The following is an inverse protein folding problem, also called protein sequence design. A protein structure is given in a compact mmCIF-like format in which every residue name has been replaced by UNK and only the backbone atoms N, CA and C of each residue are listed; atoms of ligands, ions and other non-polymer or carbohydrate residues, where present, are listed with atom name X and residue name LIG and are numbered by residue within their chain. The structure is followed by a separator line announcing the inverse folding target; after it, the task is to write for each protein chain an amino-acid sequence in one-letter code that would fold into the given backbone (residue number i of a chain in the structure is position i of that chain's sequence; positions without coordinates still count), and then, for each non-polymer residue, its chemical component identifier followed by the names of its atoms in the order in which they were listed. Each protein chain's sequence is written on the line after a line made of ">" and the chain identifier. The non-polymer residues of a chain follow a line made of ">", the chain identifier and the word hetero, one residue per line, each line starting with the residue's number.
data_IF_097814401195
#
_entry.id   IF_097814401195
#
_cell.length_a   1.000
_cell.length_b   1.000
_cell.length_c   1.000
_cell.angle_alpha   90.00
_cell.angle_beta   90.00
_cell.angle_gamma   90.00
#
_symmetry.space_group_name_H-M   'P 1'
#
loop_
_entity.id
_entity.type
_entity.pdbx_description
1 polymer ?
#
# COMPACT_ATOMS: atom_id res chain seq x y z
N UNK A 1 69.96 8.77 27.67
CA UNK A 1 68.81 7.96 27.60
C UNK A 1 68.20 8.45 28.75
N UNK A 2 67.14 9.14 29.14
CA UNK A 2 66.41 9.14 30.43
C UNK A 2 64.96 8.33 30.25
N UNK A 3 64.95 8.03 31.48
CA UNK A 3 64.09 6.98 31.90
C UNK A 3 61.95 6.94 31.94
N UNK A 4 61.69 6.81 31.66
CA UNK A 4 60.23 7.40 31.97
C UNK A 4 59.72 7.72 33.12
N UNK A 5 59.01 8.76 33.03
CA UNK A 5 58.63 9.19 34.75
C UNK A 5 57.47 8.39 35.01
N UNK A 6 57.68 8.23 36.47
CA UNK A 6 56.25 7.06 37.09
C UNK A 6 55.04 7.82 37.18
N UNK A 7 54.56 8.95 36.47
CA UNK A 7 53.31 9.64 37.13
C UNK A 7 52.39 9.14 35.80
N UNK A 8 52.45 8.51 34.73
CA UNK A 8 51.28 7.72 34.07
C UNK A 8 50.74 6.52 34.09
N UNK A 9 49.83 7.18 35.48
CA UNK A 9 48.40 6.16 35.53
C UNK A 9 47.34 6.31 34.53
N UNK A 10 46.71 4.92 34.54
CA UNK A 10 45.74 4.96 33.94
C UNK A 10 44.82 6.43 33.77
N UNK A 11 44.74 7.27 32.32
CA UNK A 11 43.79 8.64 32.48
C UNK A 11 42.44 7.92 31.69
N UNK A 12 42.07 8.05 32.94
CA UNK A 12 40.26 7.99 32.93
C UNK A 12 39.90 9.22 31.87
N UNK A 13 39.63 8.89 30.87
CA UNK A 13 38.94 10.18 30.02
C UNK A 13 37.19 9.49 30.45
N UNK A 14 36.49 9.97 30.92
CA UNK A 14 34.91 10.77 30.75
C UNK A 14 34.59 10.62 29.10
N UNK A 15 33.80 9.80 29.02
CA UNK A 15 33.47 9.54 27.74
C UNK A 15 31.70 9.94 27.87
N UNK A 16 31.10 10.67 27.85
CA UNK A 16 29.34 11.16 27.41
C UNK A 16 28.69 10.65 26.48
N UNK A 17 27.78 9.36 27.12
CA UNK A 17 26.70 9.01 26.48
C UNK A 17 25.98 9.79 26.73
N UNK A 18 25.46 10.51 25.05
CA UNK A 18 24.10 11.10 24.63
C UNK A 18 23.30 10.14 23.90
N UNK A 19 22.00 9.83 25.04
CA UNK A 19 21.05 9.11 24.07
C UNK A 19 19.96 9.96 23.72
N UNK A 20 19.76 9.85 22.27
CA UNK A 20 18.46 10.37 21.56
C UNK A 20 16.93 9.57 21.68
N UNK A 21 16.96 8.30 22.90
CA UNK A 21 15.71 7.86 23.34
C UNK A 21 15.11 8.67 24.35
N UNK A 22 13.90 8.90 23.86
CA UNK A 22 12.50 9.62 25.01
C UNK A 22 12.53 9.43 26.10
N UNK A 23 13.73 8.11 26.67
CA UNK A 23 13.89 7.92 28.14
C UNK A 23 15.01 8.69 29.00
N UNK A 24 14.54 9.08 29.84
CA UNK A 24 15.31 9.86 30.45
C UNK A 24 16.28 9.30 31.46
N UNK A 25 16.74 8.08 31.92
CA UNK A 25 17.01 7.38 32.49
C UNK A 25 18.16 6.71 32.06
N UNK A 26 19.67 6.54 32.24
CA UNK A 26 20.46 6.45 32.26
C UNK A 26 20.18 4.17 32.26
N UNK A 27 20.25 3.63 31.55
CA UNK A 27 19.88 2.17 31.38
C UNK A 27 20.56 1.32 32.28
N UNK A 28 20.77 0.09 32.98
CA UNK A 28 21.20 -0.66 33.28
C UNK A 28 22.07 -1.35 33.27
N UNK A 29 22.24 -1.93 31.71
CA UNK A 29 23.23 -2.00 30.67
C UNK A 29 22.98 -2.09 29.24
N UNK A 30 23.64 -2.28 28.79
CA UNK A 30 23.66 -1.94 27.32
C UNK A 30 22.31 -3.04 26.59
N UNK A 31 22.34 -4.04 27.03
CA UNK A 31 20.90 -4.58 26.31
C UNK A 31 19.53 -3.94 26.96
N UNK A 32 19.49 -3.56 28.45
CA UNK A 32 18.79 -2.48 28.05
C UNK A 32 18.34 -1.39 27.36
N UNK A 33 19.62 -0.51 27.33
CA UNK A 33 19.84 0.48 26.59
C UNK A 33 18.90 -0.25 24.96
N UNK A 34 19.37 -0.97 24.43
CA UNK A 34 19.55 -1.79 23.04
C UNK A 34 17.66 -2.12 22.76
N UNK A 35 17.08 -2.90 24.11
CA UNK A 35 15.80 -3.26 24.16
C UNK A 35 14.67 -2.29 24.03
N UNK A 36 15.64 -1.09 24.99
CA UNK A 36 14.32 0.64 24.54
C UNK A 36 14.72 1.35 23.17
N UNK A 37 15.74 1.03 22.41
CA UNK A 37 15.93 1.33 21.18
C UNK A 37 14.99 0.72 20.23
N UNK A 38 14.76 -0.59 20.51
CA UNK A 38 13.77 -1.56 19.43
C UNK A 38 12.09 -1.37 20.33
N UNK A 39 12.14 -0.68 21.61
CA UNK A 39 10.72 -0.48 21.87
C UNK A 39 10.47 1.08 20.86
N UNK A 40 11.77 1.86 20.78
CA UNK A 40 11.46 3.35 19.99
C UNK A 40 11.05 2.92 18.63
N UNK A 41 12.10 2.01 17.82
CA UNK A 41 11.66 1.72 16.81
C UNK A 41 10.56 1.30 15.87
N UNK A 42 9.62 0.10 17.19
CA UNK A 42 8.62 -0.24 16.68
C UNK A 42 7.87 1.05 16.46
N UNK A 43 7.68 1.86 18.09
CA UNK A 43 6.87 2.72 17.74
C UNK A 43 6.68 3.99 16.68
N UNK A 44 8.06 4.06 16.16
CA UNK A 44 8.22 5.00 15.14
C UNK A 44 7.44 4.17 13.58
N UNK A 45 8.17 3.05 13.68
CA UNK A 45 6.96 1.81 12.61
C UNK A 45 6.05 2.32 12.41
N UNK A 46 5.29 1.80 13.51
CA UNK A 46 3.32 2.13 14.05
C UNK A 46 3.16 3.35 13.19
N UNK A 47 3.58 4.65 13.74
CA UNK A 47 3.05 5.57 13.57
C UNK A 47 3.75 6.06 11.99
N UNK A 48 4.31 5.58 11.10
CA UNK A 48 4.66 5.43 9.75
C UNK A 48 3.30 4.46 9.23
N UNK A 49 3.17 3.42 9.40
CA UNK A 49 1.59 3.04 9.16
C UNK A 49 0.56 3.37 9.60
N UNK A 50 0.51 4.39 10.89
CA UNK A 50 -0.75 5.57 11.00
C UNK A 50 -0.70 6.20 9.91
N UNK A 51 0.48 6.78 9.27
CA UNK A 51 -0.13 7.79 8.36
C UNK A 51 0.18 7.62 6.79
N UNK A 52 0.47 6.30 6.72
CA UNK A 52 0.27 5.51 5.48
C UNK A 52 -1.37 5.39 5.14
N UNK A 53 -1.78 4.71 6.70
CA UNK A 53 -3.32 4.72 6.66
C UNK A 53 -4.05 6.03 6.27
N UNK A 54 -3.83 6.83 6.37
CA UNK A 54 -4.44 8.67 6.42
C UNK A 54 -4.21 8.59 4.94
N UNK A 55 -3.10 8.27 4.35
CA UNK A 55 -2.18 8.28 3.16
C UNK A 55 -3.96 7.58 2.65
N UNK A 56 -3.56 6.85 2.70
CA UNK A 56 -4.86 5.38 2.03
C UNK A 56 -6.36 6.09 1.86
N UNK A 57 -6.85 6.37 3.01
CA UNK A 57 -7.74 7.04 3.35
C UNK A 57 -8.43 8.17 2.38
N UNK A 58 -7.62 9.09 1.94
CA UNK A 58 -7.27 10.00 1.29
C UNK A 58 -7.30 10.07 0.10
N UNK A 59 -6.55 9.05 0.04
CA UNK A 59 -6.56 8.64 -1.68
C UNK A 59 -7.73 8.49 -2.58
N UNK A 60 -8.39 7.38 -1.12
CA UNK A 60 -9.90 6.78 -1.74
C UNK A 60 -10.76 7.76 -2.07
N UNK A 61 -11.09 9.34 -1.02
CA UNK A 61 -11.63 10.00 -0.90
C UNK A 61 -11.41 11.14 -2.86
N UNK A 62 -10.45 11.20 -2.97
CA UNK A 62 -9.99 11.71 -4.26
C UNK A 62 -10.53 11.15 -5.75
N UNK A 63 -10.41 9.67 -5.16
CA UNK A 63 -10.87 8.54 -6.23
C UNK A 63 -12.52 8.81 -6.03
N UNK A 64 -13.20 8.66 -5.11
CA UNK A 64 -14.55 8.99 -5.21
C UNK A 64 -14.66 10.05 -5.90
N UNK A 65 -14.41 11.09 -5.24
CA UNK A 65 -14.65 12.29 -6.32
C UNK A 65 -14.30 12.60 -7.87
N UNK A 66 -13.05 12.09 -8.37
CA UNK A 66 -12.94 11.96 -9.50
C UNK A 66 -13.58 11.14 -10.08
N UNK A 67 -14.95 10.71 -9.92
CA UNK A 67 -15.50 9.46 -10.32
C UNK A 67 -15.16 8.48 -11.17
N UNK A 68 -13.83 7.80 -10.58
CA UNK A 68 -13.25 6.60 -11.57
C UNK A 68 -12.79 7.33 -12.59
N UNK A 69 -12.22 8.49 -13.54
CA UNK A 69 -11.91 9.14 -14.15
C UNK A 69 -10.87 9.00 -14.66
N UNK A 70 -9.80 8.75 -13.55
CA UNK A 70 -8.19 8.93 -13.41
C UNK A 70 -7.73 7.58 -14.05
N UNK A 71 -6.87 7.66 -14.98
CA UNK A 71 -6.55 6.35 -15.69
C UNK A 71 -5.53 5.75 -15.03
N UNK A 72 -4.77 6.73 -14.07
CA UNK A 72 -3.30 6.69 -13.13
C UNK A 72 -3.72 5.30 -11.88
N UNK A 73 -4.71 5.13 -11.72
CA UNK A 73 -5.55 4.39 -10.38
C UNK A 73 -4.50 2.89 -10.68
N UNK A 74 -4.28 2.39 -11.54
CA UNK A 74 -3.83 1.13 -11.82
C UNK A 74 -1.98 1.54 -11.62
N UNK A 75 -1.53 2.41 -11.97
CA UNK A 75 -0.75 2.61 -11.89
C UNK A 75 0.29 3.29 -10.45
N UNK A 76 -0.80 3.94 -9.68
CA UNK A 76 -0.67 4.34 -7.77
C UNK A 76 -0.85 2.66 -6.95
N UNK A 77 -1.63 1.89 -7.68
CA UNK A 77 -1.73 0.85 -6.90
C UNK A 77 -0.36 -0.25 -7.05
N UNK A 78 0.08 -0.15 -8.26
CA UNK A 78 1.34 -1.01 -8.35
C UNK A 78 2.66 -0.28 -7.91
N UNK A 79 2.69 1.36 -7.68
CA UNK A 79 3.74 1.95 -6.87
C UNK A 79 3.26 1.83 -5.26
N UNK A 80 1.98 1.61 -5.18
CA UNK A 80 2.13 1.12 -3.33
C UNK A 80 2.22 -0.15 -3.42
N UNK A 81 2.11 -1.00 -3.98
CA UNK A 81 2.27 -2.52 -3.75
C UNK A 81 3.64 -2.73 -4.02
N UNK A 82 4.40 -1.72 -4.45
CA UNK A 82 6.13 -2.02 -4.54
C UNK A 82 6.78 -1.47 -3.48
N UNK A 83 5.95 0.05 -2.64
CA UNK A 83 6.02 0.99 -1.57
C UNK A 83 6.32 -0.41 -0.67
N UNK A 84 4.46 -1.18 -0.34
CA UNK A 84 4.86 -1.69 0.62
C UNK A 84 5.73 -3.40 0.60
N UNK A 85 6.21 -3.71 -0.41
CA UNK A 85 7.37 -5.13 -0.44
C UNK A 85 8.68 -4.23 0.13
N UNK A 86 9.11 -3.02 -0.29
CA UNK A 86 10.18 -2.30 -0.14
C UNK A 86 10.31 -1.81 1.27
N UNK A 87 9.28 -1.17 2.19
CA UNK A 87 9.03 -1.34 3.53
C UNK A 87 9.31 -2.76 4.28
N UNK A 88 8.71 -3.95 3.82
CA UNK A 88 8.50 -5.22 4.09
C UNK A 88 10.34 -5.25 4.10
N UNK A 89 10.45 -5.52 3.15
CA UNK A 89 12.32 -5.69 2.86
C UNK A 89 13.09 -5.38 4.02
N UNK A 90 13.13 -3.51 3.89
CA UNK A 90 13.54 -2.88 5.09
C UNK A 90 13.24 -3.57 6.29
N UNK A 91 12.41 -3.63 7.19
CA UNK A 91 12.03 -3.98 8.35
C UNK A 91 12.59 -5.57 8.44
N UNK A 92 12.33 -6.34 7.60
CA UNK A 92 12.62 -7.65 7.69
C UNK A 92 14.65 -7.68 7.62
N UNK A 93 15.61 -6.81 6.48
CA UNK A 93 16.44 -6.67 6.92
C UNK A 93 17.03 -5.72 8.53
N UNK A 94 16.06 -4.52 8.96
CA UNK A 94 16.35 -4.27 10.56
C UNK A 94 16.29 -5.25 11.50
N UNK A 95 15.11 -6.33 11.71
CA UNK A 95 14.74 -7.04 12.37
C UNK A 95 15.55 -8.34 12.34
N UNK A 96 16.20 -8.84 11.45
CA UNK A 96 17.73 -9.43 11.42
C UNK A 96 19.14 -9.28 11.72
N UNK A 97 19.37 -7.66 11.29
CA UNK A 97 20.64 -6.72 12.23
C UNK A 97 20.50 -6.93 13.35
N UNK A 98 18.93 -6.70 14.15
CA UNK A 98 19.18 -6.59 15.49
C UNK A 98 18.81 -7.94 15.87
N UNK A 99 18.50 -8.70 15.86
CA UNK A 99 18.63 -10.49 15.89
C UNK A 99 20.10 -10.64 16.25
N UNK A 100 21.00 -10.73 15.08
CA UNK A 100 22.52 -10.75 14.86
C UNK A 100 23.37 -9.89 16.00
N UNK A 101 23.27 -8.78 16.54
CA UNK A 101 23.68 -7.95 17.43
C UNK A 101 23.37 -8.51 18.76
N UNK A 102 21.87 -8.33 19.13
CA UNK A 102 21.47 -9.14 20.29
C UNK A 102 22.31 -10.77 20.63
N UNK A 103 22.66 -11.45 19.92
CA UNK A 103 22.82 -12.51 20.12
C UNK A 103 24.71 -12.45 20.12
N UNK A 104 25.33 -11.92 19.44
CA UNK A 104 26.64 -11.44 19.43
C UNK A 104 27.07 -10.85 20.68
N UNK A 105 26.24 -9.94 21.49
CA UNK A 105 26.80 -8.86 22.52
C UNK A 105 26.67 -9.86 23.66
N UNK A 106 25.41 -10.93 23.80
CA UNK A 106 25.24 -11.13 24.64
C UNK A 106 26.57 -12.63 24.96
N UNK A 107 26.71 -13.39 23.18
CA UNK A 107 27.87 -14.24 23.79
C UNK A 107 29.14 -13.48 24.59
N UNK A 108 29.25 -12.47 24.04
CA UNK A 108 30.79 -11.57 24.22
C UNK A 108 30.46 -11.12 25.96
N UNK A 109 29.41 -10.85 25.89
CA UNK A 109 29.15 -10.05 27.47
C UNK A 109 28.38 -11.02 28.70
N UNK A 110 28.34 -12.51 28.57
CA UNK A 110 27.13 -13.03 29.27
C UNK A 110 26.04 -12.74 29.91
N UNK A 111 25.14 -11.95 28.92
CA UNK A 111 24.33 -10.90 29.28
C UNK A 111 23.02 -11.48 29.35
N UNK A 112 22.37 -11.77 30.32
CA UNK A 112 20.77 -12.39 31.42
C UNK A 112 19.80 -11.84 30.15
N UNK A 113 20.18 -10.56 29.89
CA UNK A 113 19.17 -9.77 28.74
C UNK A 113 18.48 -10.11 27.76
N UNK A 114 19.08 -11.41 27.29
CA UNK A 114 19.02 -11.55 25.58
C UNK A 114 17.91 -12.24 25.34
N UNK A 115 16.43 -12.60 26.45
CA UNK A 115 15.60 -12.76 26.05
C UNK A 115 14.97 -11.35 25.96
N UNK A 116 14.88 -10.28 26.75
CA UNK A 116 14.19 -9.31 26.85
C UNK A 116 14.03 -8.54 25.75
N UNK A 117 15.69 -8.89 25.25
CA UNK A 117 15.90 -8.03 23.56
C UNK A 117 14.98 -8.71 22.25
N UNK A 118 15.50 -9.90 22.30
CA UNK A 118 14.93 -10.50 21.33
C UNK A 118 12.97 -10.72 21.49
N UNK A 119 12.25 -10.96 22.97
CA UNK A 119 11.27 -10.37 22.99
C UNK A 119 10.40 -9.08 22.69
N UNK A 120 11.82 -7.92 22.57
CA UNK A 120 11.49 -7.00 21.78
C UNK A 120 11.58 -7.23 20.25
N UNK A 121 12.09 -7.69 20.36
CA UNK A 121 12.50 -7.45 18.59
C UNK A 121 11.10 -8.47 17.82
N UNK A 122 10.70 -9.88 18.47
CA UNK A 122 9.84 -10.06 17.92
C UNK A 122 8.72 -9.76 17.93
N UNK A 123 8.25 -8.71 19.21
CA UNK A 123 7.00 -7.73 19.22
C UNK A 123 7.16 -6.50 18.29
N UNK A 124 8.77 -6.42 17.80
CA UNK A 124 8.48 -5.48 16.57
C UNK A 124 8.17 -5.71 15.62
N UNK A 125 8.64 -7.22 15.37
CA UNK A 125 8.62 -8.04 13.95
C UNK A 125 7.16 -7.95 13.61
N UNK A 126 6.50 -8.70 14.55
CA UNK A 126 5.01 -9.07 14.52
C UNK A 126 3.78 -8.25 14.22
N UNK A 127 4.24 -7.21 15.40
CA UNK A 127 3.38 -5.90 15.43
C UNK A 127 3.04 -4.96 14.11
N UNK A 128 4.40 -4.53 13.63
CA UNK A 128 4.81 -3.96 12.52
C UNK A 128 4.35 -4.85 11.26
N UNK A 129 4.83 -5.98 10.94
CA UNK A 129 4.66 -7.03 10.23
C UNK A 129 2.86 -7.18 9.86
N UNK A 130 2.28 -7.33 10.79
CA UNK A 130 0.86 -7.35 10.98
C UNK A 130 0.18 -6.04 10.50
N UNK A 131 0.55 -4.92 10.64
CA UNK A 131 0.30 -3.72 10.63
C UNK A 131 0.17 -3.58 9.04
N UNK A 132 1.51 -3.71 8.63
CA UNK A 132 1.39 -3.44 7.14
C UNK A 132 0.76 -4.79 6.24
N UNK A 133 0.53 -6.03 6.95
CA UNK A 133 -0.21 -6.53 5.82
C UNK A 133 -1.70 -6.41 5.71
N UNK A 134 -2.44 -6.16 7.06
CA UNK A 134 -3.69 -5.18 7.18
C UNK A 134 -3.36 -4.15 6.10
N UNK A 135 -2.43 -3.24 6.26
CA UNK A 135 -2.60 -2.13 5.23
C UNK A 135 -2.62 -2.69 3.69
N UNK A 136 -1.88 -3.12 3.29
CA UNK A 136 -1.90 -4.21 2.19
C UNK A 136 -2.99 -4.82 1.53
N UNK A 137 -3.80 -5.25 2.31
CA UNK A 137 -5.22 -5.92 2.28
C UNK A 137 -5.65 -5.02 1.80
N UNK A 138 -6.23 -4.02 3.00
CA UNK A 138 -7.04 -3.17 2.94
C UNK A 138 -6.92 -2.32 1.23
N UNK A 139 -5.72 -1.77 1.41
CA UNK A 139 -5.52 -0.93 -0.15
C UNK A 139 -5.90 -2.22 -1.37
N UNK A 140 -5.80 -3.30 -1.78
CA UNK A 140 -5.96 -4.19 -2.61
C UNK A 140 -7.77 -4.37 -2.59
N UNK A 141 -7.97 -4.96 -1.61
CA UNK A 141 -9.71 -4.78 -1.26
C UNK A 141 -10.08 -3.88 -1.67
N UNK A 142 -10.40 -2.75 -1.18
CA UNK A 142 -11.17 -1.72 -1.63
C UNK A 142 -10.69 -1.28 -2.81
N UNK A 143 -9.69 -1.05 -3.27
CA UNK A 143 -9.49 -0.30 -4.60
C UNK A 143 -9.86 -1.57 -5.72
N UNK A 144 -9.64 -2.80 -5.38
CA UNK A 144 -10.66 -3.89 -6.51
C UNK A 144 -12.18 -3.70 -6.61
N UNK A 145 -12.56 -2.77 -5.56
CA UNK A 145 -14.23 -3.45 -5.14
C UNK A 145 -14.69 -1.62 -5.90
N UNK A 146 -13.47 -0.76 -5.95
CA UNK A 146 -14.16 0.21 -6.42
C UNK A 146 -13.69 0.26 -8.00
N UNK A 147 -13.10 -0.33 -8.70
CA UNK A 147 -12.75 -0.27 -10.17
C UNK A 147 -14.18 -1.37 -10.42
N UNK A 148 -14.22 -2.25 -9.97
CA UNK A 148 -15.24 -2.99 -10.27
C UNK A 148 -16.74 -2.56 -10.16
N UNK A 149 -16.39 -1.66 -9.23
CA UNK A 149 -18.13 -0.59 -8.90
C UNK A 149 -18.34 0.49 -10.70
N UNK A 150 -17.35 0.95 -10.68
CA UNK A 150 -17.22 2.12 -11.91
C UNK A 150 -17.10 1.56 -13.37
N UNK A 151 -16.32 0.23 -12.97
CA UNK A 151 -16.64 -0.58 -15.02
C UNK A 151 -18.12 -0.91 -15.37
N UNK A 152 -18.61 -1.13 -13.82
CA UNK A 152 -20.29 -1.62 -13.97
C UNK A 152 -20.90 -0.43 -14.19
N UNK A 153 -20.71 0.87 -13.37
CA UNK A 153 -21.38 1.32 -13.55
C UNK A 153 -21.78 2.64 -15.60
N UNK A 154 -19.99 2.50 -15.99
CA UNK A 154 -19.92 2.94 -17.30
C UNK A 154 -20.43 2.15 -18.13
N UNK A 155 -20.32 0.42 -17.69
CA UNK A 155 -20.80 -0.46 -18.95
C UNK A 155 -22.01 0.20 -19.02
N UNK A 156 -23.11 -0.36 -17.53
CA UNK A 156 -24.51 0.29 -17.85
C UNK A 156 -25.00 1.44 -18.23
N UNK A 157 -24.15 2.32 -18.41
CA UNK A 157 -24.31 3.16 -18.96
C UNK A 157 -24.60 3.36 -20.69
N UNK A 158 -23.55 2.58 -20.86
CA UNK A 158 -23.07 2.65 -22.55
C UNK A 158 -23.93 1.85 -22.46
N UNK A 159 -24.20 0.20 -22.26
CA UNK A 159 -25.37 -0.61 -22.56
C UNK A 159 -26.79 -0.16 -22.29
N UNK A 160 -27.26 1.35 -21.44
CA UNK A 160 -27.83 1.89 -21.57
C UNK A 160 -28.36 2.69 -23.03
N UNK A 161 -27.47 3.56 -23.09
CA UNK A 161 -27.31 4.05 -24.63
C UNK A 161 -27.00 3.71 -25.78
N UNK A 162 -26.62 2.47 -25.46
CA UNK A 162 -26.64 1.16 -26.87
C UNK A 162 -28.06 1.18 -26.80
N UNK A 163 -29.23 0.72 -25.92
CA UNK A 163 -30.09 0.18 -26.15
C UNK A 163 -31.11 1.24 -26.57
N UNK A 164 -31.23 2.38 -26.33
CA UNK A 164 -32.20 3.75 -26.76
C UNK A 164 -31.86 3.81 -28.03
N UNK A 165 -30.50 3.35 -28.55
CA UNK A 165 -29.95 3.80 -30.24
C UNK A 165 -30.64 2.51 -30.88
N UNK A 166 -30.87 1.54 -30.30
CA UNK A 166 -31.30 0.47 -30.83
C UNK A 166 -32.63 0.40 -30.70
N UNK A 167 -33.29 1.33 -30.05
CA UNK A 167 -34.98 1.30 -29.99
C UNK A 167 -35.16 2.24 -31.06
N UNK A 168 -34.64 3.17 -31.40
CA UNK A 168 -34.80 4.09 -31.97
C UNK A 168 -34.49 3.52 -33.56
N UNK A 169 -33.92 3.09 -33.59
CA UNK A 169 -33.25 1.79 -35.38
C UNK A 169 -34.51 1.20 -35.29
N UNK A 170 -34.89 0.38 -34.27
CA UNK A 170 -35.98 -0.80 -34.62
C UNK A 170 -36.88 0.12 -34.83
N UNK A 171 -37.28 0.99 -34.16
CA UNK A 171 -38.72 2.05 -34.67
C UNK A 171 -38.92 2.44 -36.44
N UNK A 172 -37.48 2.99 -36.28
CA UNK A 172 -37.38 3.34 -38.00
C UNK A 172 -37.58 2.03 -39.24
N UNK A 173 -36.80 0.76 -38.76
CA UNK A 173 -37.22 -0.42 -39.42
C UNK A 173 -38.36 -0.86 -39.29
N UNK A 174 -39.17 -0.89 -38.22
CA UNK A 174 -40.60 -1.48 -38.24
C UNK A 174 -41.56 -0.20 -39.37
N UNK A 175 -41.61 0.89 -38.98
CA UNK A 175 -42.19 1.30 -39.73
C UNK A 175 -42.26 1.50 -41.35
N UNK A 176 -40.34 1.68 -41.81
CA UNK A 176 -39.98 2.07 -43.04
C UNK A 176 -39.78 1.13 -43.92
N UNK A 177 -39.63 -0.37 -43.32
CA UNK A 177 -39.78 -1.40 -44.12
C UNK A 177 -40.83 -2.29 -44.62
N UNK A 178 -41.72 -2.14 -43.92
CA UNK A 178 -43.15 -2.84 -44.87
C UNK A 178 -43.76 -1.50 -45.71
N UNK A 179 -43.31 -0.36 -45.41
CA UNK A 179 -43.96 0.77 -46.50
C UNK A 179 -42.66 0.56 -48.03
N UNK A 180 -41.25 0.09 -47.59
CA UNK A 180 -40.79 -0.22 -48.79
C UNK A 180 -41.42 -1.16 -49.78
N UNK A 181 -41.51 -2.53 -48.63
CA UNK A 181 -42.36 -3.43 -49.24
C UNK A 181 -43.26 -3.05 -50.07
N UNK A 182 -44.41 -2.37 -49.25
CA UNK A 182 -45.54 -1.75 -50.57
C UNK A 182 -45.22 -1.17 -51.79
N UNK A 183 -44.22 -0.01 -51.59
CA UNK A 183 -44.25 0.69 -52.64
C UNK A 183 -43.41 0.11 -53.67
N UNK A 184 -42.36 -1.00 -53.40
CA UNK A 184 -41.79 -1.47 -55.06
C UNK A 184 -43.01 -2.76 -55.11
N UNK A 185 -43.77 -3.21 -54.89
CA UNK A 185 -44.93 -3.78 -55.16
C UNK A 185 -46.08 -2.86 -55.99
N UNK A 186 -46.27 -1.53 -55.34
CA UNK A 186 -47.15 -0.92 -55.97
C UNK A 186 -46.45 -0.70 -57.45
N UNK A 187 -44.96 -0.40 -57.37
CA UNK A 187 -44.28 0.13 -58.76
C UNK A 187 -44.31 -0.97 -59.50
N UNK A 188 -44.12 -2.55 -59.16
CA UNK A 188 -44.19 -3.26 -60.35
C UNK A 188 -45.93 -3.89 -60.53
N UNK A 189 -46.61 -3.15 -59.86
CA UNK A 189 -48.14 -3.68 -60.28
C UNK A 189 -48.40 -2.18 -61.15
N UNK A 190 -48.07 -1.18 -61.14
CA UNK A 190 -48.25 0.35 -62.07
C UNK A 190 -46.99 -0.20 -63.56
N UNK A 191 -46.16 -0.44 -63.46
CA UNK A 191 -45.32 -1.02 -64.98
C UNK A 191 -46.13 -2.25 -65.64
N UNK A 192 -46.94 -2.84 -64.51
CA UNK A 192 -47.70 -4.26 -65.28
C UNK A 192 -48.76 -3.46 -66.15
N UNK A 193 -49.52 -2.32 -65.75
CA UNK A 193 -50.34 -2.18 -65.90
C UNK A 193 -50.49 -1.05 -67.01
N UNK A 194 -49.28 -0.65 -67.45
CA UNK A 194 -48.58 0.37 -68.73
C UNK A 194 -48.15 -0.80 -69.48
N UNK A 195 -47.94 -1.85 -69.50
CA UNK A 195 -48.06 -2.77 -70.86
C UNK A 195 -48.83 -3.70 -71.29
N UNK A 196 -49.88 -3.35 -71.28
CA UNK A 196 -51.14 -4.42 -71.65
C UNK A 196 -51.65 -2.96 -73.06
#
# INVERSE_FOLDING_TARGET
>A
MPLPNPKDGPRWKSIDHFSMLPYGWIPDDSIDFFTQFIRNLKRRWLKLCDLAEEHISKRRLDQLDKKGRGSELIHHLAEDAQDWAELRSILNGQVRTARNFAVEHCHRYDDKGLKCAQEAIDGLSDDVMDRISQLDQIVRTSWILLEFAWVSIHEAHKSTSLGTSMKRLSWITFVFLPAIFTSVRLCKYALFSYSS
#
